data_IF_808100866730
#
_entry.id   IF_808100866730
#
_cell.length_a   1.000
_cell.length_b   1.000
_cell.length_c   1.000
_cell.angle_alpha   90.00
_cell.angle_beta   90.00
_cell.angle_gamma   90.00
#
_symmetry.space_group_name_H-M   'P 1'
#
loop_
_entity.id
_entity.type
_entity.pdbx_description
1 polymer ?
#
# COMPACT_ATOMS: atom_id res chain seq x y z
N UNK A 1 -10.60 -15.68 -16.75
CA UNK A 1 -10.94 -15.78 -15.54
C UNK A 1 -11.08 -16.38 -14.80
N UNK A 2 -9.83 -15.96 -13.49
CA UNK A 2 -9.98 -17.06 -12.36
C UNK A 2 -11.71 -17.35 -11.41
N UNK A 3 -11.18 -18.53 -10.89
CA UNK A 3 -12.33 -18.51 -10.00
C UNK A 3 -12.55 -17.99 -8.57
N UNK A 4 -13.74 -18.32 -7.77
CA UNK A 4 -14.17 -17.73 -6.85
C UNK A 4 -12.77 -17.73 -5.97
N UNK A 5 -12.43 -16.73 -4.83
CA UNK A 5 -10.59 -16.72 -4.14
C UNK A 5 -11.29 -17.64 -3.31
N UNK A 6 -10.14 -18.75 -3.28
CA UNK A 6 -10.42 -19.74 -2.21
C UNK A 6 -9.03 -19.38 -0.87
N UNK A 7 -8.11 -19.11 -1.82
CA UNK A 7 -6.59 -18.53 -1.60
C UNK A 7 -6.29 -17.43 -1.83
N UNK A 8 -5.74 -16.92 -0.79
CA UNK A 8 -4.82 -15.49 -1.68
C UNK A 8 -3.47 -15.40 -1.16
N UNK A 9 -2.61 -15.32 -2.65
CA UNK A 9 -0.90 -15.20 -2.08
C UNK A 9 -0.76 -13.42 -2.30
N UNK A 10 0.08 -13.19 -1.21
CA UNK A 10 0.32 -11.68 -0.53
C UNK A 10 1.74 -11.76 -0.63
N UNK A 11 2.06 -10.60 -1.32
CA UNK A 11 3.58 -9.99 -1.40
C UNK A 11 3.67 -8.84 -0.71
N UNK A 12 4.17 -8.44 0.20
CA UNK A 12 4.67 -7.20 1.04
C UNK A 12 5.41 -6.34 0.43
N UNK A 13 5.43 -5.74 -0.74
CA UNK A 13 6.75 -4.92 -1.54
C UNK A 13 7.47 -3.84 -0.48
N UNK A 14 6.80 -3.53 0.81
CA UNK A 14 7.50 -2.72 1.71
C UNK A 14 9.02 -2.69 2.38
N UNK A 15 10.33 -2.02 1.93
CA UNK A 15 11.63 -2.18 1.86
C UNK A 15 11.91 -2.63 3.76
N UNK A 16 10.89 -2.05 4.74
CA UNK A 16 11.45 -2.13 5.45
C UNK A 16 10.81 -3.66 6.50
N UNK A 17 11.49 -4.25 7.13
CA UNK A 17 11.12 -5.97 8.12
C UNK A 17 9.55 -5.24 8.73
N UNK A 18 8.81 -6.61 8.75
CA UNK A 18 8.02 -6.38 9.38
C UNK A 18 7.33 -5.52 10.04
N UNK A 19 8.46 -5.88 11.61
CA UNK A 19 7.88 -5.32 13.02
C UNK A 19 8.02 -3.86 12.44
N UNK A 20 8.38 -2.97 11.71
CA UNK A 20 8.60 -1.80 11.36
C UNK A 20 7.65 -1.19 10.15
N UNK A 21 6.89 -2.16 8.82
CA UNK A 21 6.21 -1.99 8.50
C UNK A 21 5.10 -1.53 8.13
N UNK A 22 4.75 -0.01 8.24
CA UNK A 22 3.23 0.01 7.96
C UNK A 22 2.34 -0.85 7.35
N UNK A 23 2.85 -1.14 5.75
CA UNK A 23 2.47 -1.99 4.72
C UNK A 23 2.17 -3.86 5.51
N UNK A 24 2.78 -3.93 6.49
CA UNK A 24 3.05 -5.11 7.18
C UNK A 24 1.52 -4.93 7.95
N UNK A 25 1.51 -4.53 8.88
CA UNK A 25 -0.01 -3.97 9.71
C UNK A 25 -1.41 -3.84 9.11
N UNK A 26 -1.19 -2.98 7.68
CA UNK A 26 -2.08 -2.84 6.87
C UNK A 26 -2.60 -4.32 6.41
N UNK A 27 -1.58 -5.54 5.89
CA UNK A 27 -2.01 -6.85 5.26
C UNK A 27 -2.90 -7.56 6.40
N UNK A 28 -1.91 -7.45 7.90
CA UNK A 28 -2.61 -7.64 8.48
C UNK A 28 -4.32 -7.82 9.25
N UNK A 29 -4.37 -6.16 9.20
CA UNK A 29 -5.65 -5.97 9.13
C UNK A 29 -6.49 -6.16 8.26
N UNK A 30 -6.28 -6.41 6.86
CA UNK A 30 -7.09 -6.60 5.62
C UNK A 30 -6.64 -8.35 5.85
N UNK A 31 -6.25 -8.69 6.14
CA UNK A 31 -6.57 -10.43 6.16
C UNK A 31 -7.24 -11.08 6.66
N UNK A 32 -8.18 -10.55 8.40
CA UNK A 32 -8.30 -10.43 9.51
C UNK A 32 -10.17 -10.68 8.51
N UNK A 33 -10.38 -9.57 8.14
CA UNK A 33 -11.72 -10.02 6.98
C UNK A 33 -12.09 -10.83 6.16
N UNK A 34 -10.40 -11.10 4.97
CA UNK A 34 -10.43 -12.57 4.36
C UNK A 34 -10.59 -13.66 5.29
N UNK A 35 -10.62 -13.83 6.56
CA UNK A 35 -10.24 -15.54 7.35
C UNK A 35 -12.08 -15.62 8.16
N UNK A 36 -12.61 -14.18 8.30
CA UNK A 36 -13.97 -14.43 8.42
C UNK A 36 -14.96 -15.05 7.27
N UNK A 37 -14.29 -14.95 6.26
CA UNK A 37 -14.87 -15.91 4.87
C UNK A 37 -14.28 -17.08 4.82
N UNK A 38 -13.47 -17.44 5.02
CA UNK A 38 -12.99 -18.86 5.45
C UNK A 38 -12.06 -18.92 4.28
N UNK A 39 -11.36 -17.69 3.69
CA UNK A 39 -10.13 -17.49 2.41
C UNK A 39 -9.32 -17.61 3.23
N UNK A 40 -8.23 -18.92 2.91
CA UNK A 40 -6.87 -18.38 3.34
C UNK A 40 -6.01 -17.66 2.77
N UNK A 41 -4.76 -17.62 3.31
CA UNK A 41 -3.72 -16.62 2.67
C UNK A 41 -2.41 -17.23 3.01
N UNK A 42 -1.09 -16.79 2.38
CA UNK A 42 -0.22 -16.72 2.76
C UNK A 42 0.59 -15.54 2.24
N UNK A 43 2.05 -15.05 3.25
CA UNK A 43 2.27 -13.87 3.26
C UNK A 43 3.77 -13.96 2.51
N UNK A 44 4.23 -13.44 2.01
CA UNK A 44 6.01 -13.35 1.54
C UNK A 44 6.68 -11.79 1.45
N UNK A 45 7.24 -11.69 2.49
CA UNK A 45 8.14 -10.58 2.80
C UNK A 45 9.36 -9.90 1.73
N UNK A 46 9.15 -9.08 1.04
CA UNK A 46 10.46 -8.70 0.15
C UNK A 46 11.88 -8.40 0.22
N UNK A 47 11.42 -7.28 1.90
CA UNK A 47 12.39 -7.36 2.84
C UNK A 47 13.24 -8.26 2.84
N UNK A 48 12.93 -9.73 3.25
CA UNK A 48 13.80 -10.33 3.28
C UNK A 48 13.82 -11.52 1.77
N UNK A 49 14.92 -11.07 1.08
CA UNK A 49 15.84 -11.58 -0.31
C UNK A 49 15.95 -13.20 -0.27
N UNK A 50 15.57 -13.79 0.90
CA UNK A 50 15.57 -15.29 1.30
C UNK A 50 14.05 -15.73 0.33
N UNK A 51 13.09 -15.14 0.77
CA UNK A 51 11.61 -15.52 0.41
C UNK A 51 11.12 -15.25 -0.82
N UNK A 52 12.35 -14.57 -1.57
CA UNK A 52 11.93 -14.03 -3.29
C UNK A 52 11.31 -15.23 -3.82
N UNK A 53 12.25 -16.26 -3.68
CA UNK A 53 12.14 -17.79 -4.61
C UNK A 53 10.83 -18.30 -4.34
N UNK A 54 10.21 -18.58 -2.98
CA UNK A 54 8.95 -18.65 -2.66
C UNK A 54 8.12 -18.17 -3.15
N UNK A 55 8.39 -16.66 -3.22
CA UNK A 55 7.68 -15.24 -3.23
C UNK A 55 6.95 -15.47 -5.02
N UNK A 56 8.34 -16.32 -5.64
CA UNK A 56 8.03 -16.17 -7.11
C UNK A 56 6.99 -17.70 -7.38
N UNK A 57 7.47 -18.16 -7.30
CA UNK A 57 6.98 -19.41 -6.89
C UNK A 57 5.14 -19.58 -6.64
N UNK A 58 4.81 -18.99 -5.58
CA UNK A 58 3.75 -18.89 -5.43
C UNK A 58 2.99 -17.78 -6.49
N UNK A 59 3.69 -16.45 -6.54
CA UNK A 59 3.51 -15.96 -7.72
C UNK A 59 2.89 -16.93 -9.42
N UNK A 60 3.59 -17.60 -9.48
CA UNK A 60 3.35 -18.51 -10.63
C UNK A 60 2.23 -19.82 -10.92
N UNK A 61 2.09 -20.04 -9.05
CA UNK A 61 0.86 -21.47 -8.85
C UNK A 61 -0.22 -21.15 -8.48
N UNK A 62 -0.74 -19.70 -8.28
CA UNK A 62 -1.29 -19.13 -7.53
C UNK A 62 -2.48 -18.36 -8.39
N UNK A 63 -3.91 -18.75 -8.14
CA UNK A 63 -4.70 -17.97 -9.16
C UNK A 63 -5.05 -16.37 -8.50
N UNK A 64 -5.34 -15.68 -7.37
CA UNK A 64 -5.42 -14.93 -6.76
C UNK A 64 -4.10 -14.34 -5.96
N UNK A 65 -3.08 -13.13 -6.16
CA UNK A 65 -2.32 -12.46 -6.02
C UNK A 65 -2.51 -10.82 -5.56
N UNK A 66 -2.20 -10.69 -4.32
CA UNK A 66 -2.36 -9.27 -3.75
C UNK A 66 -0.76 -8.57 -3.95
N UNK A 67 -0.13 -8.02 -4.11
CA UNK A 67 0.98 -7.10 -4.11
C UNK A 67 0.28 -5.67 -3.08
N UNK A 68 1.19 -5.50 -1.90
CA UNK A 68 0.70 -4.54 -0.99
C UNK A 68 2.47 -3.70 -1.34
N UNK A 69 1.86 -2.59 -0.94
CA UNK A 69 3.13 -1.56 -1.15
C UNK A 69 2.80 -0.14 -0.51
N UNK A 70 3.88 0.77 0.04
CA UNK A 70 3.81 1.76 0.34
C UNK A 70 4.16 2.88 -1.09
N UNK A 71 3.83 4.51 -1.42
CA UNK A 71 4.07 4.81 -1.97
C UNK A 71 5.57 5.90 -1.53
N UNK A 72 6.64 5.68 -1.85
CA UNK A 72 7.42 6.59 -1.51
C UNK A 72 7.72 8.32 -2.82
N UNK A 73 7.42 9.26 -1.71
CA UNK A 73 6.98 10.32 -3.01
C UNK A 73 6.44 9.94 -4.20
N UNK A 74 5.47 9.74 -3.95
CA UNK A 74 4.51 9.19 -5.23
C UNK A 74 5.39 7.95 -6.12
N UNK A 75 6.48 7.20 -5.84
CA UNK A 75 7.39 6.38 -6.85
C UNK A 75 7.07 4.80 -5.73
N UNK A 76 7.03 3.73 -6.85
CA UNK A 76 7.34 2.44 -6.38
C UNK A 76 8.37 2.00 -5.94
N UNK A 77 8.58 1.59 -4.33
CA UNK A 77 10.23 0.61 -3.99
C UNK A 77 10.99 0.19 -4.77
N UNK A 78 12.18 0.77 -4.80
CA UNK A 78 12.80 -0.25 -6.07
C UNK A 78 13.10 -1.10 -5.75
N UNK A 79 12.98 -1.97 -4.51
CA UNK A 79 13.12 -3.44 -4.50
C UNK A 79 11.97 -3.98 -4.66
N UNK A 80 10.66 -3.32 -4.53
CA UNK A 80 9.45 -3.61 -5.52
C UNK A 80 9.95 -3.89 -7.04
N UNK A 81 10.52 -2.64 -7.43
CA UNK A 81 10.79 -2.98 -9.21
C UNK A 81 12.09 -4.02 -9.38
N UNK A 82 13.06 -4.19 -8.73
CA UNK A 82 13.67 -5.15 -8.68
C UNK A 82 12.78 -6.39 -8.58
N UNK A 83 12.07 -7.12 -7.69
CA UNK A 83 11.41 -8.49 -7.36
C UNK A 83 10.57 -8.63 -8.84
N UNK A 84 9.52 -7.33 -9.36
CA UNK A 84 8.97 -6.87 -10.37
C UNK A 84 9.43 -7.64 -11.63
N UNK A 85 10.73 -7.14 -12.05
CA UNK A 85 11.91 -7.52 -12.74
C UNK A 85 12.11 -9.07 -13.11
N UNK A 86 12.09 -9.68 -11.74
CA UNK A 86 12.35 -11.47 -11.82
C UNK A 86 10.96 -12.33 -12.19
N UNK A 87 10.05 -11.43 -12.26
CA UNK A 87 8.64 -11.86 -12.34
C UNK A 87 8.41 -12.57 -13.88
N UNK A 88 8.21 -13.68 -14.56
CA UNK A 88 8.78 -14.57 -15.99
C UNK A 88 6.91 -13.59 -16.47
N UNK A 89 7.31 -13.14 -17.53
CA UNK A 89 6.04 -12.84 -18.40
C UNK A 89 5.24 -13.94 -19.07
N UNK A 90 5.13 -15.17 -18.86
CA UNK A 90 4.23 -16.25 -18.69
C UNK A 90 3.88 -16.79 -17.82
N UNK A 91 2.43 -17.33 -18.03
CA UNK A 91 2.11 -18.34 -16.88
C UNK A 91 1.16 -19.37 -17.25
N UNK A 92 1.64 -20.44 -16.85
CA UNK A 92 0.77 -21.83 -17.17
C UNK A 92 -1.29 -21.60 -16.70
N UNK A 93 -1.08 -20.86 -15.99
CA UNK A 93 -2.29 -20.95 -15.94
C UNK A 93 -2.88 -19.60 -15.05
N UNK A 94 -4.39 -19.29 -15.49
CA UNK A 94 -4.92 -17.95 -15.59
C UNK A 94 -4.71 -17.75 -14.01
N UNK A 95 -4.46 -15.87 -14.04
CA UNK A 95 -4.23 -15.35 -12.47
C UNK A 95 -4.95 -14.10 -12.73
N UNK A 96 -5.21 -13.53 -11.43
CA UNK A 96 -5.37 -12.34 -11.42
C UNK A 96 -4.27 -11.41 -10.01
N UNK A 97 -3.95 -10.32 -11.00
CA UNK A 97 -3.43 -9.64 -9.60
C UNK A 97 -3.85 -8.03 -9.35
N UNK A 98 -3.85 -8.20 -7.84
CA UNK A 98 -4.68 -6.74 -7.29
C UNK A 98 -3.60 -6.02 -6.43
N UNK A 99 -3.91 -4.90 -6.45
CA UNK A 99 -2.78 -4.20 -5.74
C UNK A 99 -3.42 -3.56 -4.51
N UNK A 100 -2.51 -3.33 -3.54
CA UNK A 100 -2.91 -2.60 -2.28
C UNK A 100 -2.03 -1.27 -2.21
N UNK A 101 -2.20 0.02 -2.40
CA UNK A 101 -1.16 0.99 -2.09
C UNK A 101 -1.59 1.68 -0.81
N UNK A 102 -1.08 2.39 -0.14
CA UNK A 102 -0.64 3.22 0.60
C UNK A 102 0.38 4.00 0.58
N UNK A 103 0.14 5.90 1.52
CA UNK A 103 1.26 6.77 1.24
C UNK A 103 0.92 7.39 2.47
N UNK A 104 1.77 8.65 2.72
CA UNK A 104 1.53 9.38 4.24
C UNK A 104 1.36 10.83 3.44
N UNK A 105 -0.01 10.88 2.53
CA UNK A 105 -0.40 12.24 1.77
C UNK A 105 -1.94 11.35 2.08
N UNK A 106 -2.48 12.32 1.96
CA UNK A 106 -3.95 11.68 2.18
C UNK A 106 -4.51 11.65 1.10
N UNK A 107 -4.15 12.64 0.24
CA UNK A 107 -5.08 12.80 -1.12
C UNK A 107 -5.07 12.22 -2.13
N UNK A 108 -5.72 11.40 -3.06
CA UNK A 108 -5.78 10.41 -3.69
C UNK A 108 -5.25 10.74 -5.00
N UNK A 109 -5.09 11.65 -5.57
CA UNK A 109 -4.29 12.06 -6.84
C UNK A 109 -3.03 11.53 -6.86
N UNK A 110 -1.83 11.68 -5.58
CA UNK A 110 -1.18 11.44 -5.13
C UNK A 110 -0.40 9.92 -5.48
N UNK A 111 -1.61 9.21 -5.89
CA UNK A 111 -1.41 7.72 -6.06
C UNK A 111 -1.76 7.10 -7.52
N UNK A 112 -2.35 8.37 -8.39
CA UNK A 112 -2.84 8.04 -9.40
C UNK A 112 -2.23 7.84 -10.68
N UNK A 113 -0.64 8.34 -10.47
CA UNK A 113 0.20 8.12 -11.56
C UNK A 113 0.56 6.26 -11.01
N UNK A 114 1.00 6.33 -10.25
CA UNK A 114 1.07 4.84 -9.99
C UNK A 114 0.30 3.69 -10.03
N UNK A 115 -1.02 4.11 -9.99
CA UNK A 115 -2.21 3.02 -10.42
C UNK A 115 -2.27 3.41 -11.75
N UNK A 116 -2.20 4.40 -12.71
CA UNK A 116 -2.08 4.19 -13.79
C UNK A 116 -0.80 3.23 -14.69
N UNK A 117 0.32 3.15 -14.19
CA UNK A 117 1.36 2.08 -14.57
C UNK A 117 0.85 0.88 -14.08
N UNK A 118 0.51 0.28 -12.89
CA UNK A 118 -0.10 -1.43 -12.38
C UNK A 118 -1.08 -1.34 -13.73
N UNK A 119 -2.10 -1.06 -13.70
CA UNK A 119 -3.06 -1.03 -14.57
C UNK A 119 -2.67 -2.17 -15.90
N UNK A 120 -1.77 -1.80 -16.41
CA UNK A 120 -1.14 -2.40 -17.42
C UNK A 120 0.62 -3.30 -17.21
N UNK A 121 0.53 -3.23 -15.92
CA UNK A 121 1.74 -4.39 -15.73
C UNK A 121 0.98 -6.06 -15.48
N UNK A 122 -0.25 -5.99 -15.08
CA UNK A 122 -0.65 -7.71 -15.02
C UNK A 122 -0.66 -8.26 -16.25
N UNK A 123 -0.93 -7.25 -17.34
CA UNK A 123 -1.24 -8.42 -18.88
C UNK A 123 0.42 -8.50 -19.34
N UNK A 124 1.25 -7.82 -18.51
CA UNK A 124 2.99 -8.28 -18.72
C UNK A 124 3.20 -9.05 -18.40
N UNK A 125 2.53 -9.47 -17.56
CA UNK A 125 3.19 -10.85 -15.89
C UNK A 125 1.92 -11.99 -16.51
N UNK A 126 1.36 -11.80 -17.62
CA UNK A 126 0.47 -12.96 -18.13
C UNK A 126 -0.88 -13.18 -16.54
N UNK A 127 -1.20 -12.03 -16.33
CA UNK A 127 -2.19 -12.29 -15.23
C UNK A 127 -3.47 -11.29 -15.93
N UNK A 128 -4.85 -11.22 -15.16
CA UNK A 128 -5.60 -9.92 -15.36
C UNK A 128 -5.49 -9.21 -14.06
N UNK A 129 -6.18 -8.08 -14.43
CA UNK A 129 -5.48 -7.09 -13.43
C UNK A 129 -7.23 -6.46 -12.71
N UNK A 130 -7.16 -6.93 -11.04
CA UNK A 130 -7.83 -6.91 -10.16
C UNK A 130 -8.39 -5.52 -9.30
N UNK A 131 -8.03 -4.58 -9.78
CA UNK A 131 -7.93 -3.39 -8.96
C UNK A 131 -7.00 -2.89 -8.49
N UNK A 132 -6.97 -1.79 -8.08
CA UNK A 132 -6.11 -1.15 -7.14
C UNK A 132 -7.11 -0.51 -5.62
N UNK A 133 -6.80 -1.25 -4.44
CA UNK A 133 -6.98 -0.25 -2.87
C UNK A 133 -6.08 0.57 -3.05
N UNK A 134 -6.36 1.82 -2.65
CA UNK A 134 -5.31 3.14 -2.19
C UNK A 134 -6.08 3.54 -1.12
N UNK A 135 -5.34 3.96 -0.52
CA UNK A 135 -5.42 5.03 0.86
C UNK A 135 -4.17 5.55 1.24
N UNK A 136 -4.55 6.76 1.16
CA UNK A 136 -3.37 8.00 1.96
C UNK A 136 -3.68 7.72 3.66
N UNK A 137 -2.46 8.67 4.09
CA UNK A 137 -2.57 8.85 5.71
C UNK A 137 -2.15 8.27 6.15
N UNK A 138 -0.99 7.21 5.62
CA UNK A 138 -0.81 5.85 6.79
C UNK A 138 0.42 6.42 7.32
N UNK A 139 1.04 7.25 7.28
CA UNK A 139 2.23 8.10 8.26
C UNK A 139 1.82 7.85 9.49
N UNK A 140 1.14 8.29 10.11
CA UNK A 140 0.44 8.20 11.50
C UNK A 140 0.37 6.36 11.86
N UNK A 141 0.70 5.46 10.95
CA UNK A 141 0.91 3.97 11.92
C UNK A 141 1.77 3.90 12.41
N UNK A 142 2.98 4.18 12.37
CA UNK A 142 4.31 4.00 12.82
C UNK A 142 4.33 5.68 14.04
N UNK A 143 3.63 6.74 13.44
CA UNK A 143 4.66 7.65 14.62
C UNK A 143 3.39 8.00 16.16
N UNK A 144 2.69 7.33 15.98
CA UNK A 144 1.31 7.04 16.77
C UNK A 144 1.55 6.23 17.67
N UNK A 145 0.43 6.66 18.66
CA UNK A 145 0.00 5.71 19.94
C UNK A 145 -0.61 4.42 19.31
N UNK A 146 -0.70 3.42 19.85
CA UNK A 146 -1.25 1.87 19.30
C UNK A 146 -2.72 2.03 19.18
N UNK A 147 -3.41 2.82 20.19
CA UNK A 147 -4.86 3.19 19.81
C UNK A 147 -5.10 3.72 18.93
N UNK A 148 -4.23 4.87 18.60
CA UNK A 148 -4.58 5.37 16.87
C UNK A 148 -4.24 4.76 16.05
N UNK A 149 -3.12 3.88 16.06
CA UNK A 149 -2.70 2.92 15.19
C UNK A 149 -3.88 1.52 14.75
N UNK A 150 -4.67 1.43 15.37
CA UNK A 150 -5.40 0.23 15.17
C UNK A 150 -6.78 1.08 14.88
N UNK A 151 -7.12 2.46 15.60
CA UNK A 151 -7.87 3.31 14.31
C UNK A 151 -7.77 3.56 12.56
N UNK A 152 -6.90 4.16 12.52
CA UNK A 152 -6.04 4.45 10.82
C UNK A 152 -6.25 2.26 10.49
N UNK A 153 -5.58 1.58 10.89
CA UNK A 153 -5.65 0.06 10.25
C UNK A 153 -6.94 -0.67 10.29
N UNK A 154 -7.20 -0.32 10.77
CA UNK A 154 -8.96 -0.81 11.45
C UNK A 154 -10.07 -0.86 9.85
N UNK A 155 -10.31 -0.15 9.62
CA UNK A 155 -11.16 0.01 8.18
C UNK A 155 -10.41 -1.25 7.03
N UNK A 156 -8.94 -0.86 6.98
CA UNK A 156 -8.66 -2.02 6.23
C UNK A 156 -9.36 -3.67 5.96
N UNK A 157 -9.75 -4.09 7.68
CA UNK A 157 -10.53 -5.18 7.62
C UNK A 157 -12.01 -5.49 6.76
N UNK A 158 -13.02 -4.20 6.82
CA UNK A 158 -13.22 -4.12 6.08
C UNK A 158 -13.56 -4.23 4.50
N UNK A 159 -12.36 -3.97 3.83
CA UNK A 159 -11.86 -3.99 2.42
C UNK A 159 -11.64 -5.39 2.30
N UNK A 160 -11.42 -6.09 3.52
CA UNK A 160 -10.74 -7.76 2.73
C UNK A 160 -11.91 -8.60 3.06
N UNK A 161 -12.97 -8.37 3.81
CA UNK A 161 -14.32 -8.63 3.87
C UNK A 161 -14.58 -8.58 2.36
N UNK A 162 -14.84 -6.78 2.10
CA UNK A 162 -15.23 -6.70 0.57
C UNK A 162 -14.66 -7.53 -0.77
N UNK A 163 -13.02 -7.42 -0.71
CA UNK A 163 -12.34 -7.95 -1.56
C UNK A 163 -12.62 -9.78 -1.38
N UNK A 164 -13.04 -10.68 -0.62
CA UNK A 164 -13.82 -11.70 -0.58
C UNK A 164 -14.70 -12.42 -0.94
N UNK A 165 -15.81 -10.79 -1.14
CA UNK A 165 -17.01 -11.66 -1.85
C UNK A 165 -16.54 -10.90 -3.19
N UNK A 166 -16.24 -10.02 -3.65
CA UNK A 166 -15.97 -9.59 -4.81
C UNK A 166 -15.23 -10.08 -5.75
N UNK A 167 -13.57 -10.68 -5.20
CA UNK A 167 -12.46 -10.89 -5.78
C UNK A 167 -11.88 -9.83 -6.45
N UNK A 168 -12.31 -8.99 -5.96
CA UNK A 168 -11.57 -7.31 -7.04
C UNK A 168 -11.73 -6.04 -6.06
N UNK A 169 -11.31 -5.21 -6.38
CA UNK A 169 -11.24 -4.04 -6.00
C UNK A 169 -12.16 -2.67 -6.78
N UNK A 170 -12.49 -3.25 -8.25
CA UNK A 170 -13.41 -2.16 -9.00
C UNK A 170 -15.25 -2.17 -8.60
N UNK A 171 -15.29 -2.28 -6.81
CA UNK A 171 -16.35 -2.05 -6.31
C UNK A 171 -16.18 -0.09 -6.09
N UNK A 172 -17.57 -0.03 -5.21
CA UNK A 172 -17.89 1.42 -5.25
C UNK A 172 -17.39 1.77 -3.73
N UNK A 173 -17.20 1.02 -2.45
CA UNK A 173 -16.66 0.61 -1.30
C UNK A 173 -15.19 1.11 -1.81
N UNK A 174 -14.50 0.32 -2.40
CA UNK A 174 -12.96 0.59 -2.54
C UNK A 174 -12.73 1.84 -3.33
N UNK A 175 -13.33 2.50 -4.09
CA UNK A 175 -13.78 3.77 -4.16
C UNK A 175 -13.57 5.17 -3.17
N UNK A 176 -14.60 4.48 -2.86
CA UNK A 176 -15.22 5.46 -1.63
C UNK A 176 -13.72 5.85 -0.45
N UNK A 177 -13.07 4.21 -0.44
CA UNK A 177 -12.30 4.08 0.22
C UNK A 177 -11.18 5.20 0.59
N UNK A 178 -10.62 5.30 -0.70
CA UNK A 178 -9.55 6.14 -1.41
C UNK A 178 -9.54 7.24 -0.43
N UNK A 179 -10.84 7.99 -0.64
CA UNK A 179 -11.15 9.04 -0.16
C UNK A 179 -11.32 10.59 -1.11
N UNK A 180 -11.19 11.57 -0.40
CA UNK A 180 -11.01 12.63 -1.71
C UNK A 180 -10.03 12.69 -2.78
N UNK A 181 -10.15 13.01 -3.76
CA UNK A 181 -8.64 13.16 -4.86
C UNK A 181 -8.27 14.39 -4.67
N UNK A 182 -8.56 15.28 -4.35
CA UNK A 182 -7.72 16.64 -3.53
C UNK A 182 -9.30 17.68 -2.27
N UNK A 183 -8.08 17.74 -1.85
CA UNK A 183 -8.79 18.76 -0.66
C UNK A 183 -9.06 20.11 -0.97
N UNK A 184 -10.59 20.36 -0.50
CA UNK A 184 -10.61 21.88 -1.66
C UNK A 184 -9.81 22.58 -1.45
N UNK A 185 -9.95 24.06 -1.48
CA UNK A 185 -8.82 24.72 -1.71
C UNK A 185 -8.49 25.64 -0.03
N UNK A 186 -9.41 25.71 0.08
CA UNK A 186 -9.87 26.36 1.47
C UNK A 186 -9.30 25.48 2.65
N UNK A 187 -9.36 24.20 2.53
CA UNK A 187 -9.00 22.83 3.43
C UNK A 187 -7.12 23.41 3.59
N UNK A 188 -6.99 23.28 2.41
CA UNK A 188 -5.48 23.09 1.90
C UNK A 188 -5.18 24.42 2.96
N UNK A 189 -5.62 25.54 2.40
CA UNK A 189 -5.38 26.86 3.08
C UNK A 189 -5.02 26.89 4.67
N UNK A 190 -6.47 26.64 5.32
CA UNK A 190 -6.76 26.00 6.62
C UNK A 190 -5.45 25.07 7.52
N UNK A 191 -5.01 23.92 6.70
CA UNK A 191 -4.18 23.40 6.98
C UNK A 191 -2.79 23.91 6.97
N UNK A 192 -2.20 24.41 6.13
CA UNK A 192 -1.38 25.21 5.92
C UNK A 192 -1.32 26.07 6.89
N UNK A 193 -2.03 27.30 7.29
CA UNK A 193 -2.02 28.10 8.12
C UNK A 193 -2.05 27.51 10.03
N UNK A 194 -3.07 26.75 10.12
CA UNK A 194 -2.48 25.84 11.46
C UNK A 194 -1.25 25.02 11.47
N UNK A 195 -1.32 24.79 11.07
CA UNK A 195 -0.32 22.99 10.74
C UNK A 195 0.53 23.28 10.82
N UNK A 196 1.58 24.46 9.51
CA UNK A 196 2.58 24.13 8.80
C UNK A 196 3.79 24.81 9.63
N UNK A 197 3.45 25.78 10.77
CA UNK A 197 4.23 25.94 11.74
C UNK A 197 4.77 24.64 12.79
N UNK A 198 3.67 23.82 12.81
CA UNK A 198 4.00 23.14 13.83
C UNK A 198 4.94 21.95 13.84
N UNK A 199 4.34 21.70 12.25
CA UNK A 199 5.45 20.15 11.33
C UNK A 199 6.28 21.14 11.52
N UNK A 200 6.70 22.54 10.87
CA UNK A 200 8.46 22.41 10.72
C UNK A 200 9.04 22.77 11.98
N UNK A 201 8.54 23.21 13.01
CA UNK A 201 9.15 22.84 13.91
C UNK A 201 9.18 21.75 14.71
N UNK A 202 8.16 20.33 14.06
CA UNK A 202 8.80 19.11 14.57
C UNK A 202 9.51 18.39 14.00
N UNK A 203 10.10 19.04 12.63
CA UNK A 203 11.52 18.67 11.45
C UNK A 203 12.20 19.27 11.91
N UNK A 204 12.46 20.42 12.34
CA UNK A 204 13.44 21.22 12.97
C UNK A 204 14.07 20.22 14.38
N UNK A 205 12.90 19.99 15.33
CA UNK A 205 12.99 19.03 16.65
C UNK A 205 13.86 17.49 15.93
N UNK A 206 13.32 17.29 15.59
CA UNK A 206 13.73 15.63 14.42
C UNK A 206 15.18 15.59 13.72
N UNK A 207 15.48 17.03 13.19
CA UNK A 207 16.78 17.05 12.59
C UNK A 207 17.88 17.04 13.70
N UNK A 208 17.57 18.01 15.05
CA UNK A 208 18.33 18.25 15.79
C UNK A 208 18.65 17.19 16.89
N UNK A 209 17.54 16.81 16.60
CA UNK A 209 17.76 14.75 17.46
C UNK A 209 18.74 13.70 16.67
N UNK A 210 19.41 14.51 15.42
CA UNK A 210 20.16 13.48 14.33
C UNK A 210 21.07 14.38 14.34
N UNK A 211 21.48 15.80 15.31
CA UNK A 211 23.12 16.27 14.80
C UNK A 211 23.18 16.79 13.72
N UNK A 212 21.89 17.30 13.13
CA UNK A 212 21.77 18.29 12.10
C UNK A 212 22.07 19.68 13.08
N UNK A 213 23.22 20.84 12.67
CA UNK A 213 23.52 21.89 13.07
C UNK A 213 23.22 23.07 11.94
N UNK A 214 22.73 22.44 11.06
CA UNK A 214 23.18 23.30 9.42
C UNK A 214 21.85 24.09 9.68
N UNK A 215 21.55 25.29 9.47
CA UNK A 215 20.02 25.79 8.94
C UNK A 215 19.39 25.45 7.92
N UNK A 216 18.31 24.68 7.92
CA UNK A 216 18.16 23.60 6.99
C UNK A 216 17.79 24.69 5.20
N UNK A 217 18.36 24.00 4.34
CA UNK A 217 18.40 24.13 3.16
C UNK A 217 16.74 23.84 2.14
N UNK A 218 15.81 24.57 2.63
CA UNK A 218 14.51 24.07 1.82
C UNK A 218 13.23 24.33 3.49
N UNK A 219 13.05 25.72 2.98
CA UNK A 219 12.23 26.22 3.47
C UNK A 219 10.77 25.82 2.00
N UNK A 220 9.99 25.18 2.27
CA UNK A 220 9.27 24.82 1.32
C UNK A 220 8.36 26.33 1.07
N UNK A 221 8.64 27.31 0.05
CA UNK A 221 8.02 28.51 -0.25
C UNK A 221 6.62 27.48 -0.87
N UNK A 222 5.76 27.88 -0.54
CA UNK A 222 3.94 27.78 -0.74
C UNK A 222 3.94 29.02 -0.94
#
# INVERSE_FOLDING_TARGET
>A
MPGPIKHLVIINGSPRVAKFSNTDKIIHSFVKGLEETGITWELHNLSNRKEWDAAREAFLTHEHILIAFPLYVECIPSMMLEFLGTLPSERKQPAQLSFLLHGGMDEGNEFRFCERILQGLPEQLGCSYGGTLIKGGSFGIRTREDAVKAKIVAPYEKMGRMFAQSGNFFTPEAKKFTGPEQYPWWVRKMVSLLFLKKVNKGFENFAKSWGCTRPQIGRAHV
#
